data_IF_038714956243
#
_entry.id   IF_038714956243
#
_cell.length_a   1.000
_cell.length_b   1.000
_cell.length_c   1.000
_cell.angle_alpha   90.00
_cell.angle_beta   90.00
_cell.angle_gamma   90.00
#
_symmetry.space_group_name_H-M   'P 1'
#
loop_
_entity.id
_entity.type
_entity.pdbx_description
1 polymer ?
#
# COMPACT_ATOMS: atom_id res chain seq x y z
N UNK A 1 -11.88 32.16 -2.27
CA UNK A 1 -11.99 31.59 -3.80
C UNK A 1 -12.91 30.48 -4.34
N UNK A 2 -13.64 30.72 -5.11
CA UNK A 2 -14.88 30.38 -5.82
C UNK A 2 -14.81 29.05 -5.76
N UNK A 3 -15.03 27.92 -5.54
CA UNK A 3 -15.08 26.83 -6.18
C UNK A 3 -15.59 26.24 -7.60
N UNK A 4 -14.69 25.61 -7.67
CA UNK A 4 -14.87 25.58 -9.70
C UNK A 4 -16.37 24.65 -9.72
N UNK A 5 -17.30 25.00 -9.92
CA UNK A 5 -18.45 24.22 -9.96
C UNK A 5 -18.52 23.41 -11.44
N UNK A 6 -18.18 21.85 -11.41
CA UNK A 6 -18.36 21.37 -12.39
C UNK A 6 -19.24 20.53 -12.34
N UNK A 7 -20.02 20.27 -13.53
CA UNK A 7 -21.66 19.61 -14.20
C UNK A 7 -20.75 18.22 -13.81
N UNK A 8 -21.91 17.34 -13.26
CA UNK A 8 -21.39 15.76 -12.76
C UNK A 8 -20.91 14.98 -14.50
N UNK A 9 -22.38 15.52 -15.34
CA UNK A 9 -21.78 14.83 -16.59
C UNK A 9 -20.55 14.96 -17.16
N UNK A 10 -19.85 16.35 -17.18
CA UNK A 10 -18.91 16.79 -17.66
C UNK A 10 -17.60 15.79 -16.85
N UNK A 11 -17.59 15.70 -15.51
CA UNK A 11 -16.84 15.79 -14.72
C UNK A 11 -16.54 13.85 -14.97
N UNK A 12 -18.06 13.19 -15.54
CA UNK A 12 -18.05 11.70 -15.75
C UNK A 12 -17.09 11.34 -16.92
N UNK A 13 -17.50 12.53 -18.22
CA UNK A 13 -16.58 12.41 -19.68
C UNK A 13 -15.32 12.67 -18.97
N UNK A 14 -14.62 13.20 -18.53
CA UNK A 14 -13.14 13.87 -18.21
C UNK A 14 -12.59 12.72 -17.84
N UNK A 15 -13.22 11.82 -16.28
CA UNK A 15 -12.79 11.27 -15.85
C UNK A 15 -12.82 9.39 -16.80
N UNK A 16 -13.68 9.59 -17.46
CA UNK A 16 -13.84 8.20 -18.35
C UNK A 16 -12.68 8.79 -19.42
N UNK A 17 -12.33 9.57 -19.94
CA UNK A 17 -11.15 9.80 -20.49
C UNK A 17 -9.93 9.43 -20.27
N UNK A 18 -9.44 10.62 -18.83
CA UNK A 18 -8.62 9.75 -18.16
C UNK A 18 -8.08 8.11 -18.39
N UNK A 19 -9.34 7.97 -17.57
CA UNK A 19 -8.94 6.69 -17.63
C UNK A 19 -8.97 5.35 -19.03
N UNK A 20 -9.61 5.65 -19.62
CA UNK A 20 -9.79 5.03 -20.97
C UNK A 20 -7.38 5.61 -21.68
N UNK A 21 -7.38 6.49 -21.08
CA UNK A 21 -6.21 7.26 -21.52
C UNK A 21 -5.03 6.00 -20.50
N UNK A 22 -5.24 5.66 -19.74
CA UNK A 22 -4.46 4.58 -18.72
C UNK A 22 -4.57 3.34 -19.39
N UNK A 23 -5.37 3.33 -20.08
CA UNK A 23 -5.30 1.68 -20.77
C UNK A 23 -6.32 0.60 -20.16
N UNK A 24 -7.57 1.33 -19.47
CA UNK A 24 -8.72 0.80 -18.45
C UNK A 24 -9.63 0.27 -19.92
N UNK A 25 -10.43 -1.08 -19.72
CA UNK A 25 -10.97 -1.53 -20.46
C UNK A 25 -12.35 -0.80 -20.70
N UNK A 26 -12.68 -0.89 -21.40
CA UNK A 26 -14.39 -0.14 -22.12
C UNK A 26 -15.43 -1.26 -21.13
N UNK A 27 -15.47 -2.83 -20.93
CA UNK A 27 -15.78 -2.89 -19.83
C UNK A 27 -15.82 -2.86 -18.53
N UNK A 28 -14.43 -2.66 -18.59
CA UNK A 28 -14.35 -2.28 -16.95
C UNK A 28 -15.26 -0.47 -17.06
N UNK A 29 -15.15 -0.03 -17.78
CA UNK A 29 -15.54 1.33 -17.03
C UNK A 29 -17.28 1.06 -17.21
N UNK A 30 -18.32 0.39 -18.07
CA UNK A 30 -19.46 0.21 -17.82
C UNK A 30 -19.65 -0.11 -16.31
N UNK A 31 -18.96 -0.64 -15.65
CA UNK A 31 -19.45 -0.49 -14.19
C UNK A 31 -18.87 0.69 -13.30
N UNK A 32 -18.03 1.57 -14.16
CA UNK A 32 -17.88 3.26 -13.58
C UNK A 32 -19.25 3.93 -13.84
N UNK A 33 -19.33 3.66 -15.30
CA UNK A 33 -20.67 4.20 -15.42
C UNK A 33 -22.04 4.12 -15.13
N UNK A 34 -22.38 2.82 -14.42
CA UNK A 34 -23.10 2.01 -13.68
C UNK A 34 -23.33 3.05 -12.47
N UNK A 35 -22.62 3.03 -12.16
CA UNK A 35 -22.79 3.50 -10.53
C UNK A 35 -22.96 5.28 -10.65
N UNK A 36 -21.98 5.80 -11.71
CA UNK A 36 -21.67 7.32 -12.03
C UNK A 36 -23.47 7.76 -12.36
N UNK A 37 -23.85 6.77 -13.24
CA UNK A 37 -25.47 7.35 -13.90
C UNK A 37 -26.69 6.77 -12.54
N UNK A 38 -26.42 6.35 -11.58
CA UNK A 38 -27.19 6.36 -10.39
C UNK A 38 -27.02 6.93 -9.60
N UNK A 39 -25.55 7.77 -9.25
CA UNK A 39 -25.63 8.72 -8.57
C UNK A 39 -25.83 10.28 -9.21
N UNK A 40 -25.63 10.45 -10.37
CA UNK A 40 -26.33 11.13 -11.24
C UNK A 40 -27.73 11.43 -11.24
N UNK A 41 -29.03 10.15 -10.91
CA UNK A 41 -29.92 10.15 -11.02
C UNK A 41 -30.48 10.47 -9.25
N UNK A 42 -29.14 10.22 -8.52
CA UNK A 42 -29.84 10.34 -7.12
C UNK A 42 -29.28 11.86 -6.66
N UNK A 43 -28.44 12.89 -7.73
CA UNK A 43 -27.50 14.32 -6.88
C UNK A 43 -29.39 14.96 -7.58
N UNK A 44 -29.87 15.77 -6.78
CA UNK A 44 -30.47 16.96 -6.97
C UNK A 44 -29.93 18.33 -7.55
N UNK A 45 -28.85 18.04 -7.71
CA UNK A 45 -27.95 19.55 -8.62
C UNK A 45 -27.62 18.59 -9.41
N UNK A 46 -26.96 19.62 -10.92
CA UNK A 46 -26.54 18.92 -11.95
C UNK A 46 -24.93 19.24 -11.47
N UNK A 47 -24.87 19.57 -10.91
CA UNK A 47 -23.27 20.51 -10.24
C UNK A 47 -22.41 18.70 -9.55
N UNK A 48 -21.22 18.78 -9.23
CA UNK A 48 -20.68 17.91 -8.42
C UNK A 48 -20.60 18.50 -7.03
N UNK A 49 -20.84 17.43 -5.83
CA UNK A 49 -20.54 18.23 -4.78
C UNK A 49 -19.65 17.36 -3.92
N UNK A 50 -18.42 16.85 -2.97
CA UNK A 50 -18.45 15.91 -2.30
C UNK A 50 -19.22 15.57 -1.10
N UNK A 51 -19.89 16.00 -0.71
CA UNK A 51 -21.33 15.91 0.66
C UNK A 51 -22.31 15.41 -0.32
N UNK A 52 -22.54 15.33 -1.36
CA UNK A 52 -23.57 15.18 -2.42
C UNK A 52 -23.13 13.37 -2.36
N UNK A 53 -21.75 12.66 -2.77
CA UNK A 53 -21.20 11.87 -2.82
C UNK A 53 -21.01 10.95 -2.42
N UNK A 54 -20.34 11.65 -0.90
CA UNK A 54 -20.45 10.67 0.59
C UNK A 54 -22.32 10.47 1.00
N UNK A 55 -22.95 11.38 0.94
CA UNK A 55 -24.32 10.75 1.09
C UNK A 55 -24.67 9.72 -0.15
N UNK A 56 -24.51 10.02 -1.07
CA UNK A 56 -24.97 8.88 -2.12
C UNK A 56 -23.88 7.37 -1.69
N UNK A 57 -22.94 7.12 -1.48
CA UNK A 57 -22.38 6.01 -0.90
C UNK A 57 -22.97 5.50 0.11
N UNK A 58 -23.14 6.36 1.67
CA UNK A 58 -23.82 6.20 2.37
C UNK A 58 -25.38 5.09 2.39
N UNK A 59 -25.94 5.81 2.00
CA UNK A 59 -27.61 5.99 1.69
C UNK A 59 -27.55 4.93 0.97
N UNK A 60 -27.12 4.67 -0.34
CA UNK A 60 -27.21 3.45 -1.74
C UNK A 60 -26.34 2.23 -1.37
N UNK A 61 -25.23 2.37 -0.55
CA UNK A 61 -24.32 1.31 -0.75
C UNK A 61 -23.93 1.08 0.98
N UNK A 62 -24.48 1.29 1.79
CA UNK A 62 -23.84 1.57 3.14
C UNK A 62 -22.54 1.87 3.31
N UNK A 63 -21.74 2.24 2.57
CA UNK A 63 -20.32 2.86 2.66
C UNK A 63 -20.27 4.13 3.46
N UNK A 64 -19.96 4.06 5.05
CA UNK A 64 -19.49 5.68 5.13
C UNK A 64 -18.52 5.45 5.18
N UNK A 65 -17.91 6.69 4.63
CA UNK A 65 -16.21 7.27 3.92
C UNK A 65 -15.83 7.74 5.53
N UNK A 66 -16.44 8.26 6.52
CA UNK A 66 -15.58 8.94 7.92
C UNK A 66 -15.46 7.11 8.60
N UNK A 67 -16.26 6.10 8.62
CA UNK A 67 -16.23 4.90 9.38
C UNK A 67 -14.49 4.58 9.20
N UNK A 68 -14.14 4.57 10.21
CA UNK A 68 -12.29 3.77 9.97
C UNK A 68 -13.12 2.35 10.15
N UNK A 69 -13.51 1.56 10.95
CA UNK A 69 -13.53 0.33 11.44
C UNK A 69 -14.75 -0.34 10.20
N UNK A 70 -15.28 0.44 9.40
CA UNK A 70 -16.42 -0.37 8.55
C UNK A 70 -15.55 -1.32 7.86
N UNK A 71 -16.28 -2.59 7.95
CA UNK A 71 -15.73 -3.72 6.82
C UNK A 71 -16.49 -3.39 5.38
N UNK A 72 -15.96 -3.79 4.32
CA UNK A 72 -16.46 -3.53 3.25
C UNK A 72 -16.54 -4.81 2.52
N UNK A 73 -18.04 -4.84 1.70
CA UNK A 73 -17.92 -6.15 0.69
C UNK A 73 -17.50 -5.70 -0.51
N UNK A 74 -17.73 -6.71 -1.36
CA UNK A 74 -17.11 -6.61 -2.70
C UNK A 74 -17.49 -4.91 -3.48
N UNK A 75 -19.14 -5.40 -3.40
CA UNK A 75 -19.97 -4.32 -4.01
C UNK A 75 -19.46 -2.63 -3.14
N UNK A 76 -19.45 -2.74 -2.04
CA UNK A 76 -19.01 -1.00 -1.13
C UNK A 76 -17.66 -1.05 -1.77
N UNK A 77 -16.76 -1.90 -2.02
CA UNK A 77 -15.69 -1.10 -2.40
C UNK A 77 -15.51 -1.31 -3.82
N UNK A 78 -15.69 -1.38 -4.31
CA UNK A 78 -16.53 -1.14 -5.99
C UNK A 78 -17.06 0.29 -5.94
N UNK A 79 -17.90 0.33 -5.59
CA UNK A 79 -18.91 1.84 -5.59
C UNK A 79 -18.07 2.85 -4.54
N UNK A 80 -16.89 1.97 -3.57
CA UNK A 80 -16.44 3.34 -3.06
C UNK A 80 -15.69 3.58 -3.94
N UNK A 81 -14.77 3.19 -5.17
CA UNK A 81 -13.61 2.95 -5.73
C UNK A 81 -14.27 3.73 -6.85
N UNK A 82 -15.13 3.88 -7.13
CA UNK A 82 -16.18 4.39 -8.59
C UNK A 82 -16.02 6.17 -8.19
N UNK A 83 -16.68 5.88 -6.96
CA UNK A 83 -17.24 7.49 -6.86
C UNK A 83 -15.71 8.50 -6.50
N UNK A 84 -14.47 8.06 -5.69
CA UNK A 84 -13.57 8.39 -5.26
C UNK A 84 -12.66 8.70 -6.94
N UNK A 85 -12.72 7.82 -8.32
CA UNK A 85 -12.40 8.41 -9.22
C UNK A 85 -13.04 9.86 -9.52
N UNK A 86 -13.99 9.73 -9.49
CA UNK A 86 -14.75 11.13 -10.02
C UNK A 86 -14.10 12.57 -9.12
N UNK A 87 -14.19 11.69 -7.74
CA UNK A 87 -13.27 12.71 -6.63
C UNK A 87 -12.08 13.11 -6.77
N UNK A 88 -11.57 12.21 -7.27
CA UNK A 88 -9.90 12.57 -7.26
C UNK A 88 -9.68 13.44 -8.97
N UNK A 89 -10.23 12.99 -9.54
CA UNK A 89 -10.48 13.85 -11.44
C UNK A 89 -11.16 15.37 -10.75
N UNK A 90 -11.86 15.43 -9.87
CA UNK A 90 -12.62 16.78 -9.85
C UNK A 90 -11.55 18.10 -8.87
N UNK A 91 -10.92 16.79 -7.88
CA UNK A 91 -9.47 18.04 -6.60
C UNK A 91 -8.22 17.95 -7.75
N UNK A 92 -8.08 17.17 -8.35
CA UNK A 92 -6.25 16.99 -8.90
C UNK A 92 -6.15 16.43 -9.80
N UNK A 93 -7.56 16.44 -11.04
CA UNK A 93 -7.33 16.37 -12.32
C UNK A 93 -6.51 14.75 -12.69
N UNK A 94 -6.80 14.23 -12.02
CA UNK A 94 -5.74 12.99 -11.50
C UNK A 94 -6.65 11.50 -11.36
N UNK A 95 -6.23 10.51 -11.41
CA UNK A 95 -6.39 9.34 -10.36
C UNK A 95 -5.87 8.74 -9.68
N UNK A 96 -6.03 8.74 -8.61
CA UNK A 96 -4.26 8.30 -7.32
C UNK A 96 -5.00 6.52 -7.14
N UNK A 97 -3.57 6.06 -7.93
CA UNK A 97 -4.54 4.33 -7.65
C UNK A 97 -3.74 3.89 -6.46
N UNK A 98 -3.45 4.79 -5.45
CA UNK A 98 -3.50 4.63 -4.00
C UNK A 98 -4.77 4.50 -3.12
N UNK A 99 -4.74 3.51 -2.91
CA UNK A 99 -6.00 3.44 -1.76
C UNK A 99 -5.40 4.02 -0.53
N UNK A 100 -5.27 5.87 -0.40
CA UNK A 100 -5.50 5.94 0.76
C UNK A 100 -6.74 5.49 1.33
N UNK A 101 -6.74 4.48 2.19
CA UNK A 101 -7.62 4.06 2.90
C UNK A 101 -8.43 5.34 3.69
N UNK A 102 -9.50 5.84 3.54
CA UNK A 102 -9.57 6.82 3.92
C UNK A 102 -9.19 7.44 5.19
N UNK A 103 -8.10 8.73 5.18
CA UNK A 103 -8.27 9.22 6.32
C UNK A 103 -9.59 9.97 6.23
N UNK A 104 -10.38 9.55 7.31
CA UNK A 104 -11.08 10.42 7.80
C UNK A 104 -9.84 11.44 7.80
N UNK A 105 -10.42 12.72 6.90
CA UNK A 105 -10.16 14.02 7.31
C UNK A 105 -10.85 14.11 8.90
N UNK A 106 -10.18 13.60 9.47
CA UNK A 106 -10.81 14.44 11.26
C UNK A 106 -10.37 16.05 11.15
N UNK A 107 -11.38 16.65 10.62
CA UNK A 107 -11.84 18.37 10.15
C UNK A 107 -11.97 18.72 11.53
N UNK A 108 -10.88 18.78 12.26
CA UNK A 108 -10.40 18.89 13.29
C UNK A 108 -9.23 19.63 12.97
N UNK A 109 -9.15 21.21 12.78
CA UNK A 109 -8.27 22.25 12.50
C UNK A 109 -6.55 22.50 13.41
N UNK A 110 -7.70 21.91 14.68
CA UNK A 110 -6.41 22.18 16.00
C UNK A 110 -5.09 20.84 15.89
N UNK A 111 -6.09 19.58 15.08
CA UNK A 111 -4.67 18.23 15.27
C UNK A 111 -3.83 18.52 13.76
N UNK A 112 -4.43 18.85 13.39
CA UNK A 112 -4.10 18.59 11.88
C UNK A 112 -2.92 19.29 11.07
N UNK A 113 -3.00 20.60 12.36
CA UNK A 113 -1.69 21.28 11.72
C UNK A 113 -0.56 20.48 12.49
N UNK A 114 -0.43 19.96 13.75
CA UNK A 114 0.46 19.60 13.93
C UNK A 114 0.56 17.83 13.35
N UNK A 115 0.08 17.69 13.01
CA UNK A 115 0.33 16.22 12.29
C UNK A 115 0.91 16.44 11.13
N UNK A 116 0.83 17.33 10.40
CA UNK A 116 1.32 17.59 9.34
C UNK A 116 2.55 18.32 9.39
N UNK A 117 2.84 18.95 10.08
CA UNK A 117 3.99 19.45 10.65
C UNK A 117 5.63 18.14 11.39
N UNK A 118 4.80 17.20 11.84
CA UNK A 118 5.57 16.08 12.24
C UNK A 118 5.26 15.02 11.11
N UNK A 119 4.42 15.24 10.21
CA UNK A 119 4.86 14.26 9.04
C UNK A 119 5.74 14.92 7.97
N UNK A 120 5.91 16.16 8.18
CA UNK A 120 6.85 17.13 7.14
C UNK A 120 8.48 16.86 7.87
N UNK A 121 8.49 17.05 8.91
CA UNK A 121 9.66 16.54 9.90
C UNK A 121 10.14 15.19 9.28
N UNK A 122 9.32 14.28 8.87
CA UNK A 122 9.41 12.77 9.41
C UNK A 122 10.09 12.62 7.78
N UNK A 123 9.45 13.30 6.83
CA UNK A 123 10.00 13.37 5.02
C UNK A 123 11.60 14.10 5.64
N UNK A 124 11.66 15.25 5.89
CA UNK A 124 12.99 15.71 6.15
C UNK A 124 14.33 14.69 6.80
N UNK A 125 13.69 13.89 7.86
CA UNK A 125 14.74 12.83 8.35
C UNK A 125 15.08 11.31 7.15
N UNK A 126 14.38 12.10 5.99
CA UNK A 126 14.77 11.25 5.21
C UNK A 126 13.66 9.40 5.82
N UNK A 127 12.73 9.39 6.60
CA UNK A 127 11.94 7.80 6.64
C UNK A 127 11.43 7.46 5.61
N UNK A 128 11.47 6.08 5.50
CA UNK A 128 10.64 4.86 3.98
C UNK A 128 9.63 5.28 4.51
N UNK A 129 8.95 5.51 3.03
CA UNK A 129 7.86 5.72 2.88
C UNK A 129 6.65 4.47 3.59
N UNK A 130 6.78 3.26 3.28
CA UNK A 130 6.45 2.16 4.64
C UNK A 130 6.04 2.60 5.71
N UNK A 131 7.17 3.58 6.36
CA UNK A 131 7.16 3.95 7.78
C UNK A 131 6.69 4.87 7.68
N UNK A 132 6.49 5.83 7.39
CA UNK A 132 5.41 6.98 6.65
C UNK A 132 3.55 6.54 6.76
N UNK A 133 3.79 5.65 5.88
CA UNK A 133 2.35 5.11 6.04
C UNK A 133 1.61 4.59 7.23
N UNK A 134 2.79 3.49 8.22
CA UNK A 134 2.46 2.92 9.02
C UNK A 134 2.52 3.95 10.43
N UNK A 135 2.93 5.21 10.57
CA UNK A 135 2.98 6.23 11.47
C UNK A 135 1.54 6.69 11.26
N UNK A 136 1.17 7.01 9.71
CA UNK A 136 0.07 7.35 9.53
C UNK A 136 -0.95 7.09 10.38
N UNK A 137 -1.02 5.39 9.62
CA UNK A 137 -2.22 4.50 10.40
C UNK A 137 -1.93 4.47 11.96
N UNK A 138 -1.23 4.85 12.45
CA UNK A 138 -1.05 4.32 14.06
C UNK A 138 -1.59 6.38 15.07
N UNK A 139 -1.13 7.09 14.20
CA UNK A 139 -1.53 8.30 14.92
C UNK A 139 -2.93 8.78 14.58
N UNK A 140 -2.98 7.53 13.52
CA UNK A 140 -5.26 8.02 13.42
C UNK A 140 -6.07 7.22 14.68
N UNK A 141 -5.31 6.03 14.61
CA UNK A 141 -5.64 5.42 16.17
C UNK A 141 -5.63 6.46 17.33
N UNK A 142 -4.44 6.74 17.74
CA UNK A 142 -4.39 7.95 18.54
C UNK A 142 -5.30 9.13 18.63
N UNK A 143 -5.59 9.81 17.66
CA UNK A 143 -6.64 10.54 17.22
C UNK A 143 -7.73 10.24 17.64
N UNK A 144 -8.80 8.88 17.39
CA UNK A 144 -9.58 8.47 17.69
C UNK A 144 -9.48 8.38 19.12
N UNK A 145 -8.44 7.82 19.99
CA UNK A 145 -8.47 8.26 21.45
C UNK A 145 -8.24 9.48 22.09
N UNK A 146 -7.94 10.65 21.32
CA UNK A 146 -7.88 12.00 21.51
C UNK A 146 -9.26 12.29 21.93
N UNK A 147 -10.28 12.10 20.80
CA UNK A 147 -11.67 12.14 20.68
C UNK A 147 -12.25 11.44 21.62
N UNK A 148 -11.99 10.72 22.27
CA UNK A 148 -13.08 9.35 23.08
C UNK A 148 -12.73 10.13 24.59
N UNK A 149 -11.66 11.08 24.43
CA UNK A 149 -10.97 11.60 25.73
C UNK A 149 -11.46 12.78 25.82
N UNK A 150 -12.18 13.38 25.02
CA UNK A 150 -12.73 14.70 24.99
C UNK A 150 -11.70 15.84 25.24
N UNK A 151 -10.29 15.31 24.78
CA UNK A 151 -9.36 16.28 24.63
C UNK A 151 -9.59 17.13 23.48
N UNK A 152 -9.80 18.62 23.49
CA UNK A 152 -10.37 19.87 22.55
C UNK A 152 -8.71 20.33 22.19
N UNK A 153 -7.75 20.48 22.22
CA UNK A 153 -6.23 21.10 21.85
C UNK A 153 -5.54 19.77 22.27
N UNK A 154 -3.58 19.94 21.29
CA UNK A 154 -3.09 19.07 21.67
C UNK A 154 -2.13 19.41 23.17
N UNK A 155 -2.51 21.01 24.12
CA UNK A 155 -1.92 20.94 25.28
C UNK A 155 -2.86 20.26 26.25
N UNK A 156 -4.29 20.08 26.03
CA UNK A 156 -4.96 19.09 26.69
C UNK A 156 -5.05 17.74 27.09
N UNK A 157 -3.85 17.24 25.60
CA UNK A 157 -3.28 15.99 26.25
C UNK A 157 -2.93 15.60 26.91
N UNK A 158 -3.58 14.52 28.08
CA UNK A 158 -3.36 14.17 29.18
C UNK A 158 -3.33 12.90 29.63
N UNK A 159 -3.10 12.25 30.63
CA UNK A 159 -2.67 10.61 30.95
C UNK A 159 -4.00 10.22 30.80
N UNK A 160 -5.29 10.56 30.81
CA UNK A 160 -6.40 9.63 30.60
C UNK A 160 -6.32 9.71 28.51
N UNK A 161 -5.60 10.90 27.86
CA UNK A 161 -5.77 10.33 26.45
C UNK A 161 -5.07 9.29 26.17
N UNK A 162 -3.70 8.94 27.05
CA UNK A 162 -2.77 8.17 27.33
C UNK A 162 -3.00 7.05 27.31
N UNK A 163 -3.63 6.56 28.66
CA UNK A 163 -4.90 5.41 28.80
C UNK A 163 -5.56 4.86 28.08
N UNK A 164 -6.37 5.94 27.19
CA UNK A 164 -7.85 5.29 26.39
C UNK A 164 -6.83 4.68 25.08
N UNK A 165 -5.60 5.30 24.39
CA UNK A 165 -5.10 4.97 23.55
C UNK A 165 -4.55 3.44 23.92
N UNK A 166 -3.52 3.38 25.04
CA UNK A 166 -3.23 2.19 25.35
C UNK A 166 -4.21 1.32 25.96
N UNK A 167 -4.86 1.31 26.50
CA UNK A 167 -6.52 0.39 26.69
C UNK A 167 -7.06 -0.02 25.33
N UNK A 168 -7.21 1.02 24.33
CA UNK A 168 -7.25 0.30 23.13
C UNK A 168 -6.26 -0.76 22.54
N UNK A 169 -5.10 -0.23 22.52
CA UNK A 169 -4.09 -1.36 22.00
C UNK A 169 -4.19 -2.61 22.61
N UNK A 170 -4.28 -2.48 23.95
CA UNK A 170 -4.24 -3.52 24.45
C UNK A 170 -5.08 -4.66 24.67
N UNK A 171 -6.28 -4.22 24.02
CA UNK A 171 -7.65 -4.78 24.16
C UNK A 171 -8.09 -5.16 22.65
N UNK A 172 -6.93 -4.64 21.57
CA UNK A 172 -6.65 -4.93 20.51
C UNK A 172 -6.39 -6.80 19.50
N UNK A 173 -7.29 -7.41 20.31
CA UNK A 173 -6.92 -8.93 20.15
C UNK A 173 -6.72 -9.50 19.10
N UNK A 174 -7.38 -8.99 18.12
CA UNK A 174 -6.80 -9.15 16.51
C UNK A 174 -5.62 -8.68 15.73
N UNK A 175 -5.58 -7.73 16.68
CA UNK A 175 -4.13 -7.48 16.00
C UNK A 175 -2.38 -7.91 16.83
N UNK A 176 -1.74 -8.57 16.02
CA UNK A 176 -0.61 -9.30 16.30
C UNK A 176 0.46 -8.22 17.53
N UNK A 177 1.04 -8.71 18.23
CA UNK A 177 1.57 -7.74 19.26
C UNK A 177 2.85 -7.27 19.07
N UNK A 178 2.95 -7.60 17.85
CA UNK A 178 4.53 -7.06 17.49
C UNK A 178 4.07 -5.74 16.82
N UNK A 179 2.64 -5.96 15.53
CA UNK A 179 2.13 -4.33 15.43
C UNK A 179 1.61 -3.50 16.69
N UNK A 180 0.88 -4.09 17.55
CA UNK A 180 0.49 -3.08 18.91
C UNK A 180 1.65 -2.69 19.36
N UNK A 181 2.80 -3.04 19.33
CA UNK A 181 4.46 -2.42 19.50
C UNK A 181 4.76 -1.22 18.98
N UNK A 182 4.67 -1.69 17.55
CA UNK A 182 4.93 -0.88 16.44
C UNK A 182 4.08 0.68 16.35
N UNK A 183 2.89 0.15 16.82
CA UNK A 183 1.97 1.41 16.47
C UNK A 183 2.20 2.00 18.15
N UNK A 184 2.91 1.80 19.17
CA UNK A 184 3.22 2.21 20.28
C UNK A 184 4.08 3.50 20.63
N UNK A 185 5.27 2.58 19.38
CA UNK A 185 6.67 2.92 19.41
C UNK A 185 6.16 4.59 18.00
N UNK A 186 5.32 4.68 17.05
CA UNK A 186 4.82 5.35 16.14
C UNK A 186 4.28 6.65 17.30
N UNK A 187 3.60 6.66 17.77
CA UNK A 187 2.80 7.57 18.63
C UNK A 187 3.73 8.13 19.65
N UNK A 188 4.76 7.13 20.23
CA UNK A 188 5.43 7.52 21.02
C UNK A 188 6.71 8.80 20.56
N UNK A 189 6.93 8.35 19.35
CA UNK A 189 7.79 9.36 18.56
C UNK A 189 7.24 10.54 18.25
N UNK A 190 6.05 10.82 18.44
CA UNK A 190 5.26 11.61 17.76
C UNK A 190 4.89 12.67 19.25
N UNK A 191 4.33 11.99 20.56
CA UNK A 191 4.31 12.50 21.51
C UNK A 191 5.59 13.02 22.20
N UNK A 192 6.91 12.62 21.99
CA UNK A 192 8.21 12.73 22.37
C UNK A 192 8.74 13.94 21.50
N UNK A 193 8.09 14.15 20.02
CA UNK A 193 8.61 15.05 19.22
C UNK A 193 7.43 16.37 19.33
N UNK A 194 6.14 16.02 19.75
CA UNK A 194 5.33 17.49 20.95
C UNK A 194 5.95 18.14 21.79
N UNK A 195 6.43 17.04 22.66
CA UNK A 195 7.22 17.47 24.04
C UNK A 195 8.60 18.81 23.65
N UNK A 196 9.25 18.20 22.62
CA UNK A 196 10.69 18.20 21.90
C UNK A 196 10.10 19.85 21.58
N UNK A 197 9.02 20.05 20.96
CA UNK A 197 8.55 21.17 20.11
C UNK A 197 7.93 22.38 21.13
N UNK A 198 7.72 21.51 22.47
CA UNK A 198 6.86 22.04 23.46
C UNK A 198 5.70 23.03 23.27
N UNK A 199 4.88 21.63 22.48
CA UNK A 199 3.51 22.14 22.29
C UNK A 199 3.18 21.17 23.87
N UNK A 200 3.53 20.47 24.25
CA UNK A 200 3.20 19.49 25.05
C UNK A 200 3.82 20.01 26.61
N UNK A 201 3.59 20.12 28.09
CA UNK A 201 4.35 20.75 29.24
C UNK A 201 4.95 19.03 29.69
N UNK A 202 4.56 18.03 29.70
CA UNK A 202 5.08 16.66 29.47
C UNK A 202 5.19 15.83 28.35
N UNK A 203 6.76 14.96 28.39
CA UNK A 203 6.49 13.88 27.61
C UNK A 203 5.90 12.09 27.71
N UNK A 204 4.62 12.81 27.12
CA UNK A 204 3.47 11.42 26.88
C UNK A 204 4.24 10.07 26.72
N UNK A 205 5.22 9.88 25.88
CA UNK A 205 6.20 9.12 25.23
C UNK A 205 6.18 7.70 26.12
N UNK A 206 6.95 7.95 27.39
CA UNK A 206 7.09 7.25 28.55
C UNK A 206 5.92 6.89 29.20
N UNK A 207 4.62 7.05 29.42
CA UNK A 207 3.47 6.58 30.17
C UNK A 207 2.69 5.21 28.90
N UNK A 208 3.57 5.45 27.27
CA UNK A 208 2.96 4.04 26.48
C UNK A 208 3.14 2.54 26.73
N UNK A 209 2.57 1.60 26.74
CA UNK A 209 2.54 0.45 27.03
C UNK A 209 4.01 -0.18 26.18
N UNK A 210 4.89 -0.46 26.93
CA UNK A 210 5.86 -1.56 26.24
C UNK A 210 5.56 -2.97 25.86
N UNK A 211 5.20 -2.93 24.45
CA UNK A 211 5.17 -4.72 24.30
C UNK A 211 5.92 -5.20 24.15
N UNK A 212 6.01 -6.26 24.88
CA UNK A 212 7.02 -7.70 24.84
C UNK A 212 6.94 -7.85 22.94
N UNK A 213 8.47 -7.84 22.77
CA UNK A 213 8.77 -8.90 21.30
C UNK A 213 8.62 -10.08 21.64
N UNK A 214 7.38 -10.87 20.34
CA UNK A 214 7.42 -12.08 20.32
C UNK A 214 8.71 -12.34 19.79
N UNK A 215 9.19 -13.76 20.04
CA UNK A 215 10.60 -14.19 19.95
C UNK A 215 10.15 -14.57 17.77
N UNK A 216 11.64 -14.27 17.96
CA UNK A 216 11.84 -14.10 16.24
C UNK A 216 11.10 -15.45 15.76
N UNK A 217 10.33 -15.82 14.63
CA UNK A 217 10.56 -16.97 14.53
C UNK A 217 11.46 -17.89 13.07
N UNK A 218 12.31 -18.52 13.10
CA UNK A 218 13.26 -19.01 12.44
C UNK A 218 12.62 -18.81 11.18
N UNK A 219 12.99 -18.05 9.99
CA UNK A 219 12.62 -18.09 8.74
C UNK A 219 12.49 -19.83 7.90
N UNK A 220 11.62 -19.77 7.61
CA UNK A 220 11.84 -21.31 6.76
C UNK A 220 12.31 -21.05 5.55
N UNK A 221 13.53 -22.20 5.58
CA UNK A 221 13.75 -22.05 4.16
C UNK A 221 13.45 -23.57 3.35
N UNK A 222 13.44 -23.00 1.99
CA UNK A 222 12.69 -23.55 0.87
C UNK A 222 13.70 -24.42 0.68
N UNK A 223 13.64 -25.39 -0.02
CA UNK A 223 14.91 -26.86 -0.60
C UNK A 223 14.67 -26.86 -1.90
N UNK A 224 15.40 -27.14 -2.56
CA UNK A 224 15.61 -26.79 -4.66
C UNK A 224 14.72 -27.56 -4.72
N UNK A 225 14.31 -28.81 -3.99
CA UNK A 225 12.75 -29.58 -4.49
C UNK A 225 11.41 -28.81 -4.52
N UNK A 226 11.33 -28.21 -3.47
CA UNK A 226 10.00 -26.96 -3.01
C UNK A 226 10.42 -25.94 -3.98
N UNK A 227 11.63 -25.36 -4.22
CA UNK A 227 11.29 -24.30 -5.35
C UNK A 227 11.23 -25.11 -6.83
N UNK A 228 11.78 -26.26 -7.31
CA UNK A 228 11.66 -26.46 -8.29
C UNK A 228 10.25 -27.25 -8.50
N UNK A 229 9.58 -27.62 -7.62
CA UNK A 229 8.04 -27.33 -7.70
C UNK A 229 7.29 -26.00 -7.60
N UNK A 230 7.56 -25.09 -6.89
CA UNK A 230 6.93 -23.53 -7.32
C UNK A 230 7.10 -23.29 -8.68
N UNK A 231 8.18 -23.51 -9.40
CA UNK A 231 8.57 -23.32 -10.39
C UNK A 231 8.06 -23.58 -11.90
N UNK A 232 7.61 -25.43 -11.35
CA UNK A 232 7.01 -26.17 -12.77
C UNK A 232 5.23 -25.64 -12.50
N UNK A 233 4.83 -25.58 -11.81
CA UNK A 233 3.02 -24.88 -11.57
C UNK A 233 2.98 -23.61 -12.22
N UNK A 234 3.90 -22.81 -12.46
CA UNK A 234 3.95 -21.28 -13.10
C UNK A 234 3.59 -21.40 -14.85
N UNK A 235 2.71 -21.45 -15.24
CA UNK A 235 1.97 -21.47 -16.57
C UNK A 235 2.83 -20.43 -17.27
N UNK A 236 3.70 -20.40 -18.17
CA UNK A 236 4.83 -19.89 -18.69
C UNK A 236 3.86 -19.15 -19.79
N UNK A 237 2.42 -20.09 -20.39
CA UNK A 237 2.10 -19.10 -21.74
C UNK A 237 1.59 -18.29 -21.31
N UNK A 238 1.17 -17.88 -20.39
CA UNK A 238 0.64 -16.51 -20.17
C UNK A 238 1.38 -15.23 -20.08
N UNK A 239 1.13 -14.34 -20.41
CA UNK A 239 1.89 -13.44 -19.99
C UNK A 239 2.54 -12.95 -17.97
N UNK A 240 1.16 -13.07 -17.73
CA UNK A 240 1.42 -12.83 -15.91
C UNK A 240 2.52 -13.90 -15.72
N UNK A 241 2.44 -15.36 -15.97
CA UNK A 241 2.75 -16.46 -15.37
C UNK A 241 4.64 -16.25 -15.60
N UNK A 242 4.71 -15.95 -16.72
CA UNK A 242 6.12 -15.36 -17.54
C UNK A 242 6.45 -14.66 -16.65
N UNK A 243 5.79 -13.34 -16.54
CA UNK A 243 6.74 -12.18 -15.19
C UNK A 243 6.97 -12.99 -13.87
N UNK A 244 5.47 -13.65 -13.10
CA UNK A 244 5.82 -14.05 -11.90
C UNK A 244 6.88 -15.71 -12.10
N UNK A 245 7.08 -16.40 -13.07
CA UNK A 245 8.34 -17.30 -12.98
C UNK A 245 9.83 -16.51 -12.94
N UNK A 246 9.67 -15.29 -13.92
CA UNK A 246 11.21 -14.68 -14.16
C UNK A 246 11.45 -14.01 -12.43
N UNK A 247 10.32 -13.70 -11.49
CA UNK A 247 9.93 -12.90 -10.17
C UNK A 247 10.74 -14.12 -9.41
N UNK A 248 10.29 -15.69 -9.31
CA UNK A 248 10.41 -16.61 -8.55
C UNK A 248 11.57 -17.26 -8.78
N UNK A 249 11.91 -17.16 -10.05
CA UNK A 249 13.99 -17.70 -10.20
C UNK A 249 14.40 -16.65 -10.10
N UNK A 250 14.51 -15.90 -9.93
CA UNK A 250 15.58 -14.12 -9.42
C UNK A 250 15.41 -14.19 -8.16
N UNK A 251 14.22 -14.32 -7.39
CA UNK A 251 14.28 -14.69 -5.86
C UNK A 251 15.36 -16.32 -5.21
N UNK A 252 14.80 -17.24 -5.75
CA UNK A 252 15.42 -18.34 -5.88
C UNK A 252 17.37 -18.57 -6.46
N UNK A 253 17.51 -18.05 -7.24
CA UNK A 253 18.97 -17.93 -7.89
C UNK A 253 19.65 -16.94 -7.05
N UNK A 254 19.11 -15.62 -6.91
CA UNK A 254 19.56 -14.75 -5.95
C UNK A 254 19.69 -14.07 -4.78
N UNK A 255 18.76 -14.64 -4.02
CA UNK A 255 18.36 -14.20 -2.73
C UNK A 255 18.33 -13.41 -2.69
N UNK A 256 18.22 -11.92 -3.45
CA UNK A 256 17.17 -10.60 -3.43
C UNK A 256 15.85 -11.06 -2.71
N UNK A 257 15.84 -9.42 -1.84
CA UNK A 257 14.72 -9.11 -1.49
C UNK A 257 13.68 -8.75 -2.40
N UNK A 258 11.95 -9.37 -2.39
CA UNK A 258 11.04 -9.25 -3.13
C UNK A 258 10.74 -8.12 -3.59
N UNK A 259 11.48 -7.00 -2.49
CA UNK A 259 11.36 -5.26 -2.85
C UNK A 259 12.19 -4.95 -4.43
N UNK A 260 13.49 -5.32 -4.12
CA UNK A 260 14.73 -5.13 -4.48
C UNK A 260 14.32 -5.94 -6.20
N UNK A 261 14.18 -7.54 -6.14
CA UNK A 261 13.30 -8.23 -7.65
C UNK A 261 12.63 -6.86 -8.29
N UNK A 262 11.52 -7.03 -7.61
CA UNK A 262 10.24 -6.07 -7.99
C UNK A 262 10.47 -4.73 -8.61
N UNK A 263 11.33 -4.18 -8.00
CA UNK A 263 11.68 -2.41 -8.46
C UNK A 263 12.89 -2.69 -9.25
N UNK A 264 13.15 -4.11 -9.84
CA UNK A 264 14.34 -4.08 -11.10
C UNK A 264 14.31 -3.04 -12.50
N UNK A 265 14.67 -2.36 -12.72
CA UNK A 265 15.07 -1.09 -13.57
C UNK A 265 15.74 -1.80 -14.98
N UNK A 266 15.76 -1.88 -16.55
CA UNK A 266 16.95 -1.97 -17.34
C UNK A 266 18.37 -1.43 -16.99
N UNK A 267 18.33 -0.01 -16.71
CA UNK A 267 19.59 0.23 -16.21
C UNK A 267 20.11 -1.23 -14.89
N UNK A 268 19.56 -1.79 -14.42
CA UNK A 268 20.40 -2.46 -13.37
C UNK A 268 20.59 -3.68 -14.36
N UNK A 269 20.54 -4.06 -15.25
CA UNK A 269 21.04 -5.07 -16.02
C UNK A 269 21.89 -4.87 -17.07
N UNK A 270 22.92 -5.16 -16.69
CA UNK A 270 24.29 -5.15 -17.85
C UNK A 270 24.07 -6.97 -19.03
N UNK A 271 23.68 -6.43 -20.29
CA UNK A 271 23.66 -7.86 -20.68
C UNK A 271 24.96 -8.42 -21.36
N UNK A 272 25.52 -7.43 -21.56
CA UNK A 272 27.26 -8.11 -21.90
C UNK A 272 28.42 -7.95 -21.22
N UNK A 273 27.71 -7.88 -19.69
CA UNK A 273 28.87 -8.45 -18.57
C UNK A 273 28.10 -9.37 -17.57
N UNK A 274 27.13 -10.31 -18.37
CA UNK A 274 25.85 -10.97 -17.87
C UNK A 274 26.17 -10.71 -15.79
N UNK A 275 25.56 -8.84 -15.49
CA UNK A 275 25.58 -8.61 -14.19
C UNK A 275 24.41 -7.79 -13.81
N UNK A 276 23.92 -8.44 -12.58
CA UNK A 276 22.71 -7.15 -12.45
C UNK A 276 23.36 -6.56 -11.27
N UNK A 277 23.30 -5.22 -11.59
CA UNK A 277 23.66 -4.08 -10.50
C UNK A 277 22.80 -3.10 -10.12
N UNK A 278 22.38 -3.52 -8.55
CA UNK A 278 21.21 -2.89 -7.51
C UNK A 278 21.56 -1.84 -6.12
N UNK A 279 21.07 -0.64 -6.02
CA UNK A 279 21.18 -0.49 -4.78
C UNK A 279 20.26 -1.26 -3.62
N UNK A 280 20.40 -1.86 -2.54
CA UNK A 280 19.33 -2.62 -1.82
C UNK A 280 18.45 -0.89 -1.58
N UNK A 281 17.11 -1.27 -1.80
CA UNK A 281 16.15 -0.96 -1.28
C UNK A 281 16.18 -0.71 0.59
N UNK A 282 16.37 -1.41 1.04
CA UNK A 282 16.19 -1.59 2.50
C UNK A 282 17.41 -1.02 3.24
N UNK A 283 18.48 -1.23 2.66
CA UNK A 283 20.06 -0.92 3.39
C UNK A 283 20.62 0.26 2.41
N UNK A 284 20.54 0.22 1.28
CA UNK A 284 21.30 1.13 0.66
C UNK A 284 22.39 0.22 0.07
N UNK A 285 22.85 -0.43 0.44
CA UNK A 285 24.30 -1.23 0.03
C UNK A 285 24.25 -1.55 -1.48
N UNK A 286 25.08 -1.20 -2.08
CA UNK A 286 25.26 -1.42 -3.55
C UNK A 286 25.85 -3.28 -3.66
N UNK A 287 24.91 -3.74 -4.67
CA UNK A 287 25.46 -5.10 -4.61
C UNK A 287 25.24 -5.10 -6.70
N UNK A 288 26.28 -6.19 -6.70
CA UNK A 288 26.49 -6.66 -7.95
C UNK A 288 26.21 -8.72 -7.90
N UNK A 289 25.69 -8.87 -9.31
CA UNK A 289 25.42 -10.39 -9.29
C UNK A 289 25.38 -10.67 -10.43
N UNK A 290 25.75 -12.38 -10.93
CA UNK A 290 25.97 -12.92 -11.77
C UNK A 290 24.57 -12.96 -12.58
N UNK A 291 24.33 -12.27 -13.93
CA UNK A 291 22.92 -12.97 -14.42
C UNK A 291 23.30 -13.93 -15.51
N UNK A 292 23.01 -15.07 -14.56
CA UNK A 292 23.42 -17.00 -15.44
C UNK A 292 22.32 -16.65 -16.97
N UNK A 293 22.53 -17.40 -17.32
CA UNK A 293 22.03 -17.43 -18.48
C UNK A 293 20.36 -18.26 -18.59
N UNK A 294 20.10 -18.69 -17.68
CA UNK A 294 18.62 -19.23 -16.85
C UNK A 294 17.95 -18.56 -16.84
N UNK A 295 18.16 -17.11 -15.87
CA UNK A 295 17.60 -15.74 -15.41
C UNK A 295 17.85 -15.07 -16.57
N UNK A 296 18.48 -14.86 -17.61
CA UNK A 296 18.62 -13.88 -18.57
C UNK A 296 17.23 -14.47 -19.78
N UNK A 297 17.25 -15.72 -19.90
CA UNK A 297 16.50 -16.14 -21.19
C UNK A 297 14.53 -15.77 -20.34
N UNK A 298 14.52 -16.22 -18.62
CA UNK A 298 13.63 -15.81 -18.25
C UNK A 298 12.90 -14.52 -18.07
N UNK A 299 13.94 -13.26 -17.76
CA UNK A 299 13.95 -12.18 -18.67
C UNK A 299 13.72 -11.41 -19.72
N UNK A 300 14.01 -11.97 -20.58
CA UNK A 300 13.96 -11.76 -22.13
C UNK A 300 12.37 -12.45 -22.35
N UNK A 301 12.46 -13.43 -22.09
CA UNK A 301 10.83 -14.23 -22.16
C UNK A 301 9.80 -13.48 -21.51
N UNK A 302 9.87 -12.73 -20.82
CA UNK A 302 9.02 -11.59 -20.02
C UNK A 302 8.68 -10.67 -20.62
N UNK A 303 10.03 -9.62 -21.17
CA UNK A 303 10.12 -8.95 -22.03
C UNK A 303 9.61 -9.07 -23.49
N UNK A 304 9.70 -10.11 -23.85
CA UNK A 304 9.47 -10.23 -25.41
C UNK A 304 7.93 -10.43 -25.58
N UNK A 305 7.26 -10.94 -24.90
CA UNK A 305 5.65 -11.93 -24.87
C UNK A 305 5.20 -11.73 -24.06
N UNK A 306 5.70 -11.16 -22.63
CA UNK A 306 4.85 -10.72 -21.27
C UNK A 306 4.59 -9.13 -21.33
N UNK A 307 5.29 -8.44 -21.05
CA UNK A 307 5.50 -7.25 -20.49
C UNK A 307 4.67 -6.28 -21.09
N UNK A 308 3.58 -6.10 -20.64
CA UNK A 308 2.52 -4.76 -21.26
C UNK A 308 3.64 -3.83 -21.80
N UNK A 309 2.93 -2.77 -23.07
CA UNK A 309 3.69 -1.96 -23.47
C UNK A 309 3.40 -0.65 -22.65
N UNK A 310 4.75 -0.10 -22.24
CA UNK A 310 4.79 1.08 -21.60
C UNK A 310 6.55 1.72 -21.84
N UNK A 311 6.31 2.73 -20.98
CA UNK A 311 7.44 3.93 -21.27
C UNK A 311 8.19 3.91 -19.69
N UNK A 312 7.56 3.10 -18.81
CA UNK A 312 8.19 2.79 -17.50
C UNK A 312 9.38 2.10 -17.73
N UNK A 313 10.39 2.78 -16.99
CA UNK A 313 11.78 2.53 -16.46
C UNK A 313 12.31 0.84 -16.23
N UNK A 314 10.80 0.37 -15.51
CA UNK A 314 10.99 -0.55 -14.38
C UNK A 314 10.84 -2.20 -14.96
N UNK A 315 11.89 -2.97 -14.96
CA UNK A 315 11.16 -4.25 -15.42
C UNK A 315 9.69 -5.27 -15.54
N UNK A 316 9.22 -5.60 -14.13
CA UNK A 316 8.38 -6.30 -13.72
C UNK A 316 7.36 -5.28 -13.29
N UNK A 317 5.72 -5.17 -14.37
CA UNK A 317 4.85 -4.36 -14.11
C UNK A 317 3.77 -5.31 -13.73
N UNK A 318 2.72 -4.19 -13.82
CA UNK A 318 1.03 -4.60 -13.32
C UNK A 318 0.73 -4.93 -14.53
N UNK A 319 0.17 -6.01 -14.65
CA UNK A 319 -1.04 -6.59 -16.30
C UNK A 319 -1.95 -5.60 -15.81
N UNK A 320 -2.65 -5.10 -14.80
CA UNK A 320 -3.70 -4.12 -15.09
C UNK A 320 -3.49 -2.86 -15.22
N UNK A 321 -4.55 -2.24 -16.14
CA UNK A 321 -4.28 -0.89 -16.00
C UNK A 321 -3.68 0.03 -14.91
N UNK A 322 -3.41 1.07 -14.48
CA UNK A 322 -2.77 1.76 -15.63
C UNK A 322 -1.00 0.92 -15.52
N UNK A 323 -0.67 -0.13 -15.47
CA UNK A 323 0.52 -1.25 -16.03
C UNK A 323 1.88 -0.37 -15.33
N UNK A 324 1.44 -0.23 -13.84
CA UNK A 324 2.50 0.41 -13.00
C UNK A 324 3.11 0.03 -12.31
N UNK A 325 4.75 -0.12 -12.24
CA UNK A 325 5.65 -0.76 -11.43
C UNK A 325 5.31 -1.33 -10.16
N UNK A 326 5.62 -2.80 -10.35
CA UNK A 326 5.26 -3.85 -8.92
C UNK A 326 5.83 -3.66 -7.98
N UNK A 327 7.14 -2.93 -7.78
CA UNK A 327 7.78 -2.45 -6.98
C UNK A 327 7.17 -1.42 -5.60
N UNK A 328 6.30 -0.44 -6.37
CA UNK A 328 6.34 1.04 -5.62
C UNK A 328 4.64 0.69 -4.54
N UNK A 329 3.67 -0.39 -4.91
CA UNK A 329 2.50 -0.45 -4.01
C UNK A 329 1.75 -2.15 -4.59
N UNK A 330 2.60 -2.82 -4.97
CA UNK A 330 1.98 -4.31 -5.16
C UNK A 330 2.61 -5.24 -4.13
N UNK A 331 1.63 -5.81 -3.31
CA UNK A 331 2.01 -6.95 -2.35
C UNK A 331 1.62 -7.96 -3.29
N UNK A 332 2.82 -8.91 -3.43
CA UNK A 332 3.04 -10.03 -4.65
C UNK A 332 2.82 -11.22 -3.51
N UNK A 333 2.36 -11.33 -2.19
CA UNK A 333 1.83 -12.74 -1.36
C UNK A 333 0.70 -12.95 -1.99
N UNK A 334 -0.59 -12.53 -2.10
CA UNK A 334 -1.13 -13.31 -3.11
C UNK A 334 -1.01 -14.80 -4.32
N UNK A 335 -0.03 -13.81 -4.67
CA UNK A 335 0.38 -14.47 -6.34
C UNK A 335 1.83 -16.00 -5.29
N UNK A 336 2.45 -15.02 -4.53
CA UNK A 336 3.23 -16.36 -3.79
C UNK A 336 2.19 -17.53 -3.13
N UNK A 337 1.28 -16.96 -2.02
CA UNK A 337 0.33 -17.93 -1.47
C UNK A 337 -1.01 -18.56 -2.59
N UNK A 338 -0.57 -18.43 -3.77
CA UNK A 338 -1.28 -19.04 -5.27
C UNK A 338 -0.50 -20.14 -5.83
N UNK A 339 0.84 -19.85 -6.09
CA UNK A 339 2.20 -21.04 -6.02
C UNK A 339 2.29 -21.91 -5.25
N UNK A 340 2.01 -21.19 -3.66
CA UNK A 340 2.73 -22.76 -2.86
C UNK A 340 1.83 -23.66 -2.68
N UNK A 341 0.25 -23.06 -2.65
CA UNK A 341 -0.91 -23.95 -2.69
C UNK A 341 -1.03 -24.86 -3.84
N UNK A 342 -0.34 -24.78 -5.08
CA UNK A 342 -0.94 -25.12 -6.31
C UNK A 342 0.61 -26.26 -6.12
N UNK A 343 1.72 -26.02 -5.80
CA UNK A 343 2.55 -26.79 -5.32
C UNK A 343 2.08 -27.88 -4.38
N UNK A 344 1.35 -27.38 -3.82
CA UNK A 344 1.27 -28.44 -2.67
C UNK A 344 2.03 -28.24 -1.68
N UNK A 345 2.52 -27.60 -1.29
CA UNK A 345 3.56 -26.85 -0.12
C UNK A 345 2.54 -25.97 0.79
N UNK A 346 2.98 -26.37 2.29
CA UNK A 346 2.40 -25.44 3.49
C UNK A 346 2.75 -23.93 2.99
N UNK A 347 1.85 -23.07 3.00
CA UNK A 347 2.19 -21.85 3.32
C UNK A 347 2.16 -21.68 4.94
N UNK A 348 3.78 -21.25 4.96
CA UNK A 348 3.78 -20.57 6.39
C UNK A 348 3.34 -19.18 7.06
N UNK A 349 3.05 -19.93 8.48
CA UNK A 349 2.14 -18.43 9.12
C UNK A 349 2.99 -17.24 9.36
N UNK A 350 4.24 -17.42 8.90
CA UNK A 350 5.37 -15.92 8.76
C UNK A 350 5.86 -15.81 7.67
N UNK A 351 5.42 -15.51 6.61
CA UNK A 351 6.29 -15.80 5.54
C UNK A 351 7.27 -14.37 5.39
N UNK A 352 8.83 -14.78 5.49
CA UNK A 352 9.98 -13.90 5.53
C UNK A 352 10.42 -14.42 3.67
N UNK A 353 10.09 -13.26 2.76
CA UNK A 353 10.28 -13.63 1.19
C UNK A 353 11.59 -13.70 0.96
N UNK A 354 12.61 -13.41 2.33
CA UNK A 354 13.81 -12.52 2.72
C UNK A 354 15.01 -13.82 2.39
N UNK A 355 14.05 -15.15 2.34
CA UNK A 355 15.08 -16.65 2.53
C UNK A 355 14.78 -17.71 1.26
N UNK A 356 14.50 -17.28 0.20
CA UNK A 356 14.08 -18.33 -1.23
C UNK A 356 15.39 -18.66 -1.63
N UNK A 357 16.49 -18.73 -0.63
CA UNK A 357 18.19 -18.98 -1.18
C UNK A 357 18.27 -20.79 -0.92
N UNK A 358 18.45 -21.64 -1.98
CA UNK A 358 19.02 -22.59 -2.26
C UNK A 358 20.33 -22.44 -1.78
N UNK A 359 20.64 -23.04 -0.80
CA UNK A 359 21.97 -23.54 -0.16
C UNK A 359 22.71 -24.06 -1.44
N UNK A 360 23.51 -23.35 -2.36
CA UNK A 360 24.44 -23.66 -2.93
C UNK A 360 25.72 -24.11 -1.83
N UNK A 361 25.73 -25.69 -1.54
CA UNK A 361 26.92 -26.09 -1.20
C UNK A 361 27.76 -26.32 -2.17
N UNK A 362 28.86 -25.64 -1.81
CA UNK A 362 30.37 -25.49 -2.57
C UNK A 362 30.51 -27.25 -2.74
#
# INVERSE_FOLDING_TARGET
MSEATIPIKELMEKTEQWLLGQGYKKSTLGFYRATWNRFLSYSASPAYSRETAEQFLLQYFGVDVHAIDQTLDGRMRHARRHMNALDEIFRTGTVCRRKVYGVASIDDDCFDKFFSDYLSYCKMQNFSRSWMDNTIAALRLFLLAVHSSNTQNIKSINAETINCFSTAMSNASEICMNVRRARCRQVGAYLHWLYDHKYTDLDYSLQLPNFKRTAPQIPQVWSPEEIDKILAVIDTANPVGRRNYAIFLLLARTGLRISDVLGLKFSNINWKENCISLSQQKTGNALSLPLSKELGMAIISYLQDGRPQSSSAFIFLSHNAPFQPLGEHNNFNPEFHKYLRRAGIAIPTTVSYTHLRAHETS
#
